data_IF_566166383668
#
_entry.id   IF_566166383668
#
_cell.length_a   1.000
_cell.length_b   1.000
_cell.length_c   1.000
_cell.angle_alpha   90.00
_cell.angle_beta   90.00
_cell.angle_gamma   90.00
#
_symmetry.space_group_name_H-M   'P 1'
#
loop_
_entity.id
_entity.type
_entity.pdbx_description
1 polymer ?
#
# COMPACT_ATOMS: atom_id res chain seq x y z
N UNK A 1 1.49 15.37 9.95
CA UNK A 1 0.15 14.86 11.05
C UNK A 1 0.76 14.12 12.03
N UNK A 2 1.52 13.15 11.66
CA UNK A 2 1.70 12.29 13.03
C UNK A 2 2.99 12.80 14.42
N UNK A 3 3.75 13.47 13.80
CA UNK A 3 4.95 14.71 14.31
C UNK A 3 3.58 15.38 15.47
N UNK A 4 2.51 16.19 14.99
CA UNK A 4 1.86 17.09 16.28
C UNK A 4 0.66 16.51 16.99
N UNK A 5 0.69 15.22 17.03
CA UNK A 5 -0.31 14.44 17.97
C UNK A 5 0.67 12.96 18.55
N UNK A 6 1.93 13.33 18.84
CA UNK A 6 2.44 11.63 19.36
C UNK A 6 1.83 10.64 18.75
N UNK A 7 1.17 10.41 17.94
CA UNK A 7 0.78 9.13 17.41
C UNK A 7 1.69 8.28 17.23
N UNK A 8 1.54 6.69 17.97
CA UNK A 8 2.01 5.54 17.34
C UNK A 8 1.05 4.81 16.65
N UNK A 9 2.18 3.64 16.19
CA UNK A 9 1.18 2.39 15.48
C UNK A 9 2.06 1.39 16.00
N UNK A 10 1.04 0.50 15.92
CA UNK A 10 1.78 -1.12 16.79
C UNK A 10 2.55 -1.52 15.39
N UNK A 11 1.27 -1.57 13.84
CA UNK A 11 1.38 -2.45 13.25
C UNK A 11 1.47 -0.93 11.45
N UNK A 12 2.79 -0.97 10.58
CA UNK A 12 2.03 -0.72 9.59
C UNK A 12 2.65 -1.53 8.52
N UNK A 13 1.65 -1.63 7.02
CA UNK A 13 1.66 -1.73 6.15
C UNK A 13 2.13 -0.58 5.29
N UNK A 14 3.35 -0.60 4.25
CA UNK A 14 3.47 0.08 3.18
C UNK A 14 3.34 -0.69 2.11
N UNK A 15 2.63 -0.53 0.99
CA UNK A 15 1.90 -1.53 0.10
C UNK A 15 2.40 -0.14 -1.32
N UNK A 16 3.30 -0.89 -2.18
CA UNK A 16 4.43 0.04 -3.33
C UNK A 16 5.58 0.92 -2.31
N UNK A 17 6.08 0.65 -1.52
CA UNK A 17 7.23 1.07 -1.06
C UNK A 17 8.06 1.62 -1.44
N UNK A 18 7.96 1.08 -3.26
CA UNK A 18 9.45 1.85 -3.98
C UNK A 18 10.93 1.41 -2.99
N UNK A 19 11.52 2.92 -3.15
CA UNK A 19 13.17 2.73 -2.72
C UNK A 19 13.61 3.16 -1.14
N UNK A 20 11.48 2.75 -0.58
CA UNK A 20 11.85 2.78 1.08
C UNK A 20 11.41 4.34 1.80
N UNK A 21 11.46 5.62 1.13
CA UNK A 21 11.75 6.93 1.70
C UNK A 21 10.56 7.22 2.50
N UNK A 22 9.15 6.54 2.45
CA UNK A 22 8.13 6.31 3.40
C UNK A 22 8.09 5.51 4.53
N UNK A 23 8.42 4.46 4.31
CA UNK A 23 9.08 3.27 5.25
C UNK A 23 9.84 3.85 6.59
N UNK A 24 11.06 4.02 5.60
CA UNK A 24 11.79 5.18 6.73
C UNK A 24 11.43 6.52 7.51
N UNK A 25 10.60 7.02 6.72
CA UNK A 25 9.90 8.23 7.61
C UNK A 25 8.52 7.50 8.57
N UNK A 26 8.37 6.47 8.30
CA UNK A 26 7.30 6.22 9.50
C UNK A 26 7.70 5.26 10.70
N UNK A 27 9.00 4.49 10.15
CA UNK A 27 9.53 3.57 11.08
C UNK A 27 9.97 3.99 12.42
N UNK A 28 10.19 5.51 12.80
CA UNK A 28 10.58 5.73 14.14
C UNK A 28 8.90 6.51 14.96
N UNK A 29 7.76 6.44 14.26
CA UNK A 29 6.60 6.54 14.86
C UNK A 29 5.68 5.10 14.80
N UNK A 30 6.06 3.63 14.85
CA UNK A 30 5.87 2.24 14.40
C UNK A 30 6.81 1.51 15.30
N UNK A 31 6.33 0.19 15.94
CA UNK A 31 6.92 -0.49 16.62
C UNK A 31 7.37 -2.01 15.02
N UNK A 32 6.72 -2.04 14.08
CA UNK A 32 6.32 -2.83 12.91
C UNK A 32 6.23 -1.93 12.03
N UNK A 33 6.86 -1.90 10.86
CA UNK A 33 6.48 -1.51 9.41
C UNK A 33 7.32 -2.75 8.75
N UNK A 34 5.96 -3.12 7.72
CA UNK A 34 6.20 -4.19 6.32
C UNK A 34 6.22 -3.36 5.39
N UNK A 35 6.58 -3.71 4.27
CA UNK A 35 7.08 -2.94 3.51
C UNK A 35 6.70 -4.07 1.88
N UNK A 36 6.08 -3.44 1.10
CA UNK A 36 6.20 -4.53 -0.22
C UNK A 36 6.43 -3.90 -1.32
N UNK A 37 7.58 -4.36 -1.86
CA UNK A 37 7.35 -3.87 -3.46
C UNK A 37 8.21 -4.68 -4.53
N UNK A 38 7.05 -4.97 -5.63
CA UNK A 38 7.34 -5.71 -6.50
C UNK A 38 8.72 -5.80 -7.37
N UNK A 39 9.13 -4.82 -7.88
CA UNK A 39 9.84 -4.56 -8.78
C UNK A 39 11.38 -4.37 -8.39
N UNK A 40 12.03 -5.64 -8.72
CA UNK A 40 13.51 -6.14 -8.60
C UNK A 40 14.50 -5.21 -8.29
N UNK A 41 14.16 -4.43 -9.06
CA UNK A 41 15.09 -2.95 -9.13
C UNK A 41 14.75 -2.00 -7.94
N UNK A 42 13.74 -1.48 -7.87
CA UNK A 42 13.28 -0.72 -6.39
C UNK A 42 13.71 -1.60 -5.19
N UNK A 43 12.79 -3.01 -5.10
CA UNK A 43 12.96 -3.81 -3.49
C UNK A 43 14.81 -3.69 -3.53
N UNK A 44 15.64 -4.04 -4.44
CA UNK A 44 17.23 -4.07 -3.84
C UNK A 44 17.19 -2.73 -3.37
N UNK A 45 17.09 -1.40 -3.34
CA UNK A 45 17.51 -0.61 -3.51
C UNK A 45 16.33 0.13 -1.69
N UNK A 46 15.17 -0.54 -1.82
CA UNK A 46 14.24 -0.54 -0.46
C UNK A 46 15.26 -1.19 0.72
N UNK A 47 15.56 -2.71 0.39
CA UNK A 47 16.17 -3.22 1.44
C UNK A 47 17.45 -2.80 1.74
N UNK A 48 18.38 -1.85 0.52
CA UNK A 48 19.25 -1.10 1.35
C UNK A 48 19.30 0.25 1.76
N UNK A 49 18.16 0.57 1.50
CA UNK A 49 17.70 1.91 2.46
C UNK A 49 16.91 2.06 3.57
N UNK A 50 16.18 0.90 4.10
CA UNK A 50 15.34 0.96 5.26
C UNK A 50 16.39 0.34 6.21
N UNK A 51 16.11 0.51 7.69
CA UNK A 51 16.81 0.17 9.17
C UNK A 51 16.43 -1.10 8.62
N UNK A 52 17.03 -2.09 9.84
CA UNK A 52 17.24 -3.51 9.32
C UNK A 52 15.86 -4.03 10.25
N UNK A 53 15.20 -3.62 11.14
CA UNK A 53 14.01 -4.01 11.91
C UNK A 53 12.72 -3.64 10.75
N UNK A 54 12.96 -3.46 9.86
CA UNK A 54 11.99 -2.85 8.79
C UNK A 54 12.06 -4.14 8.27
N UNK A 55 10.59 -4.80 8.40
CA UNK A 55 10.47 -6.07 7.57
C UNK A 55 10.41 -5.50 5.68
N UNK A 56 10.93 -6.02 5.07
CA UNK A 56 10.94 -5.90 3.52
C UNK A 56 10.17 -7.40 2.72
N UNK A 57 9.43 -7.32 1.51
CA UNK A 57 8.99 -8.06 0.45
C UNK A 57 8.68 -7.95 -0.67
N UNK A 58 9.40 -8.47 -1.42
CA UNK A 58 9.03 -8.58 -3.20
C UNK A 58 8.08 -9.03 -3.58
N UNK A 59 6.77 -8.67 -2.93
CA UNK A 59 5.83 -8.92 -3.80
C UNK A 59 4.72 -8.09 -4.11
N UNK A 60 4.16 -8.16 -5.57
CA UNK A 60 2.90 -6.96 -5.38
C UNK A 60 1.66 -7.49 -4.36
N UNK A 61 0.95 -6.73 -4.48
CA UNK A 61 -0.23 -7.02 -3.38
C UNK A 61 -1.17 -6.44 -4.49
N UNK A 62 -2.00 -7.17 -4.18
CA UNK A 62 -3.41 -7.15 -4.96
C UNK A 62 -5.10 -8.19 -4.79
N UNK A 63 -6.39 -8.39 -5.07
CA UNK A 63 -7.19 -8.93 -5.41
C UNK A 63 -7.11 -10.19 -5.25
N UNK A 64 -5.84 -10.98 -5.67
CA UNK A 64 -5.87 -12.62 -5.24
C UNK A 64 -4.33 -12.87 -5.15
N UNK A 65 -4.11 -13.97 -4.98
CA UNK A 65 -2.80 -14.50 -5.18
C UNK A 65 -2.69 -15.22 -6.59
N UNK A 66 -1.39 -14.93 -7.33
CA UNK A 66 -0.98 -15.35 -8.44
C UNK A 66 0.55 -14.37 -9.01
N UNK A 67 0.82 -15.28 -9.91
CA UNK A 67 2.03 -14.86 -10.68
C UNK A 67 1.83 -13.56 -11.87
N UNK A 68 2.05 -12.20 -11.82
CA UNK A 68 2.12 -11.48 -12.90
C UNK A 68 3.58 -10.87 -13.10
N UNK A 69 3.15 -10.06 -14.09
CA UNK A 69 4.43 -9.17 -14.71
C UNK A 69 4.15 -7.82 -14.40
N UNK A 70 5.14 -6.85 -14.65
CA UNK A 70 5.10 -5.58 -14.32
C UNK A 70 5.60 -4.91 -15.87
N UNK A 71 5.05 -3.48 -16.14
CA UNK A 71 5.40 -3.13 -17.38
C UNK A 71 6.95 -2.49 -17.46
N UNK A 72 7.71 -2.49 -18.75
CA UNK A 72 9.12 -2.55 -18.87
C UNK A 72 9.30 -1.14 -19.19
N UNK A 73 8.52 -0.39 -18.18
CA UNK A 73 8.68 1.54 -19.09
C UNK A 73 9.66 1.95 -18.07
N UNK A 74 10.90 1.97 -18.72
CA UNK A 74 12.78 2.09 -18.40
C UNK A 74 12.58 3.33 -17.81
N UNK A 75 11.95 4.34 -17.85
CA UNK A 75 11.55 5.75 -17.47
C UNK A 75 10.88 6.07 -16.33
N UNK A 76 9.98 5.14 -15.37
CA UNK A 76 9.16 6.02 -15.27
C UNK A 76 8.95 4.91 -13.68
N UNK A 77 8.98 5.81 -12.39
CA UNK A 77 8.85 4.90 -11.14
C UNK A 77 7.41 4.03 -10.96
N UNK A 78 6.58 4.44 -11.98
CA UNK A 78 5.57 3.94 -11.95
C UNK A 78 4.68 2.60 -12.69
N UNK A 79 5.49 1.53 -12.26
CA UNK A 79 5.24 0.15 -13.00
C UNK A 79 3.72 -0.04 -12.85
N UNK A 80 3.73 -1.25 -13.78
CA UNK A 80 2.29 -1.75 -14.01
C UNK A 80 2.02 -2.56 -14.22
N UNK A 81 0.99 -3.51 -13.21
CA UNK A 81 0.47 -4.93 -13.70
C UNK A 81 0.20 -4.93 -14.88
N UNK A 82 0.53 -6.08 -15.37
CA UNK A 82 0.22 -6.01 -16.67
C UNK A 82 0.25 -7.30 -17.37
N UNK A 83 -0.19 -8.67 -16.76
CA UNK A 83 -0.50 -10.04 -16.97
C UNK A 83 0.09 -11.20 -15.85
N UNK A 84 0.32 -12.05 -16.62
CA UNK A 84 1.09 -13.62 -15.79
C UNK A 84 2.51 -13.13 -16.38
N UNK A 85 3.57 -13.10 -15.38
CA UNK A 85 4.78 -13.72 -15.27
C UNK A 85 5.38 -14.07 -13.97
N UNK A 86 6.60 -13.68 -13.53
CA UNK A 86 7.02 -14.18 -12.55
C UNK A 86 6.96 -13.62 -10.88
N UNK A 87 6.81 -12.41 -11.17
CA UNK A 87 6.96 -11.76 -10.00
C UNK A 87 5.35 -12.22 -9.13
N UNK A 88 5.54 -12.61 -8.06
CA UNK A 88 4.72 -13.49 -6.56
C UNK A 88 3.25 -11.85 -6.56
N UNK A 89 2.41 -12.36 -6.24
CA UNK A 89 1.35 -11.16 -6.18
C UNK A 89 0.24 -11.81 -5.39
N UNK A 90 0.47 -11.16 -3.71
CA UNK A 90 -0.80 -12.04 -2.71
C UNK A 90 -1.49 -11.24 -2.21
N UNK A 91 -2.79 -11.70 -1.83
CA UNK A 91 -3.84 -10.50 -0.72
C UNK A 91 -2.98 -9.94 0.45
N UNK A 92 -3.38 -9.20 0.91
CA UNK A 92 -3.49 -8.37 2.35
C UNK A 92 -4.26 -9.59 3.44
N UNK A 93 -5.15 -10.28 3.26
CA UNK A 93 -6.07 -10.64 3.70
C UNK A 93 -5.15 -11.97 3.96
N UNK A 94 -4.38 -12.40 2.69
CA UNK A 94 -3.58 -13.99 2.77
C UNK A 94 -1.75 -13.82 3.55
N UNK A 95 -1.85 -12.92 4.28
CA UNK A 95 -0.68 -12.80 4.94
C UNK A 95 -0.93 -12.93 5.87
N UNK A 96 -2.29 -12.87 6.83
CA UNK A 96 -2.78 -13.53 8.16
C UNK A 96 -2.02 -12.67 9.40
N UNK A 97 -1.84 -11.59 8.82
CA UNK A 97 -1.17 -10.50 9.88
C UNK A 97 -2.83 -9.69 10.82
N UNK A 98 -1.77 -9.38 11.80
CA UNK A 98 -2.80 -8.75 12.70
C UNK A 98 -2.85 -7.74 13.35
N UNK A 99 -3.13 -6.63 14.29
CA UNK A 99 -2.83 -5.37 14.76
C UNK A 99 -2.79 -4.65 13.47
N UNK A 100 -3.14 -4.82 12.09
CA UNK A 100 -2.68 -3.38 11.58
C UNK A 100 -3.39 -2.11 11.90
N UNK A 101 -2.32 -1.09 12.18
CA UNK A 101 -3.31 0.18 12.60
C UNK A 101 -3.26 1.14 11.40
N UNK A 102 -2.58 0.92 9.92
CA UNK A 102 -2.21 1.62 9.15
C UNK A 102 -1.72 0.94 7.80
N UNK A 103 -2.95 1.24 6.85
CA UNK A 103 -2.26 0.24 5.85
C UNK A 103 -1.91 1.46 4.39
N UNK A 104 -0.92 1.51 4.39
CA UNK A 104 -0.02 2.62 2.79
C UNK A 104 -0.45 2.23 2.06
N UNK A 105 -1.55 2.93 0.67
CA UNK A 105 -1.29 2.02 -0.26
C UNK A 105 -0.93 3.01 -1.50
N UNK A 106 0.18 2.71 -2.26
CA UNK A 106 0.61 3.60 -3.57
C UNK A 106 1.09 2.74 -4.06
N UNK A 107 -0.37 2.39 -5.34
CA UNK A 107 0.63 0.96 -6.75
C UNK A 107 0.50 1.78 -7.90
N UNK A 108 0.44 2.75 -7.94
CA UNK A 108 0.27 3.43 -9.71
C UNK A 108 -1.08 2.92 -10.27
N UNK A 109 -2.18 2.88 -9.36
CA UNK A 109 -3.43 2.90 -10.49
C UNK A 109 -4.03 1.39 -9.78
N UNK A 110 -3.36 0.86 -9.30
CA UNK A 110 -4.50 -0.64 -8.69
C UNK A 110 -4.62 -0.82 -7.23
N UNK A 111 -4.88 0.12 -6.75
CA UNK A 111 -5.47 0.69 -5.29
C UNK A 111 -6.22 0.09 -5.13
N UNK A 112 -7.75 -0.07 -6.09
CA UNK A 112 -8.93 -1.04 -6.25
C UNK A 112 -8.76 -2.83 -5.50
N UNK A 113 -7.43 -2.80 -6.52
CA UNK A 113 -7.14 -4.40 -6.46
C UNK A 113 -6.54 -4.63 -5.21
N UNK A 114 -5.99 -3.83 -4.84
CA UNK A 114 -5.37 -4.27 -3.49
C UNK A 114 -6.65 -4.21 -2.02
N UNK A 115 -7.59 -3.24 -2.27
CA UNK A 115 -8.56 -2.91 -1.13
C UNK A 115 -9.33 -3.93 -1.19
N UNK A 116 -9.63 -4.87 -2.49
CA UNK A 116 -10.66 -6.14 -2.51
C UNK A 116 -9.79 -7.14 -2.05
N UNK A 117 -8.50 -7.19 -2.12
CA UNK A 117 -7.31 -8.14 -1.02
C UNK A 117 -7.51 -7.79 0.63
N UNK A 118 -7.97 -7.20 0.65
CA UNK A 118 -7.69 -6.50 1.97
C UNK A 118 -9.03 -6.55 2.80
N UNK A 119 -10.03 -6.94 2.92
CA UNK A 119 -11.19 -6.49 2.86
C UNK A 119 -11.69 -7.11 4.60
N UNK A 120 -11.05 -8.30 4.87
CA UNK A 120 -10.65 -9.01 6.12
C UNK A 120 -9.72 -7.91 7.13
N UNK A 121 -8.63 -7.73 6.63
CA UNK A 121 -7.97 -6.51 7.24
C UNK A 121 -8.10 -5.25 7.60
N UNK A 122 -8.88 -5.20 6.71
CA UNK A 122 -9.59 -3.43 6.94
C UNK A 122 -10.62 -3.38 7.98
N UNK A 123 -11.50 -4.73 8.01
CA UNK A 123 -12.38 -4.53 9.48
C UNK A 123 -11.96 -4.14 10.73
N UNK A 124 -10.34 -4.51 10.91
CA UNK A 124 -9.65 -4.01 12.16
C UNK A 124 -8.51 -3.02 12.01
N UNK A 125 -8.70 -2.60 10.77
CA UNK A 125 -7.60 -1.40 10.31
C UNK A 125 -8.39 -0.07 11.04
N UNK A 126 -7.07 0.74 11.50
CA UNK A 126 -7.79 1.97 12.17
C UNK A 126 -7.41 3.21 10.60
N UNK A 127 -6.59 3.04 10.13
CA UNK A 127 -6.56 3.95 8.93
C UNK A 127 -6.02 3.64 7.79
N UNK A 128 -6.59 4.28 6.75
CA UNK A 128 -5.93 3.73 5.15
C UNK A 128 -5.59 5.16 4.59
N UNK A 129 -4.13 5.00 4.35
CA UNK A 129 -3.55 6.39 3.31
C UNK A 129 -3.38 5.91 1.95
N UNK A 130 -3.98 6.71 1.06
CA UNK A 130 -4.09 6.17 -0.30
C UNK A 130 -3.59 7.16 -1.50
N UNK A 131 -2.97 7.01 -2.33
CA UNK A 131 -2.62 8.17 -3.50
C UNK A 131 -3.71 8.05 -4.17
N UNK A 132 -4.16 8.77 -4.60
CA UNK A 132 -5.44 8.59 -5.69
C UNK A 132 -5.21 9.75 -7.24
N UNK A 133 -4.03 9.34 -7.77
CA UNK A 133 -3.64 10.26 -8.93
C UNK A 133 -4.58 9.88 -10.23
N UNK A 134 -5.09 9.54 -10.37
CA UNK A 134 -6.50 9.18 -11.57
C UNK A 134 -5.98 7.84 -12.47
N UNK A 135 -4.96 7.44 -11.74
CA UNK A 135 -4.11 6.02 -12.83
C UNK A 135 -5.22 4.51 -12.61
N UNK A 136 -5.65 4.96 -11.37
CA UNK A 136 -7.03 3.60 -11.19
C UNK A 136 -7.97 3.45 -12.76
N UNK A 137 -8.29 4.31 -13.04
CA UNK A 137 -8.93 3.83 -14.82
C UNK A 137 -8.08 3.36 -15.51
N UNK A 138 -6.71 3.29 -15.18
CA UNK A 138 -6.16 2.39 -16.40
C UNK A 138 -6.58 0.64 -16.19
N UNK A 139 -7.41 0.77 -14.94
CA UNK A 139 -7.46 -0.43 -14.20
C UNK A 139 -9.15 -0.78 -14.14
N UNK A 140 -9.86 0.20 -14.85
CA UNK A 140 -11.33 -0.06 -14.85
C UNK A 140 -11.70 0.57 -13.60
N UNK A 141 -11.28 1.02 -12.63
CA UNK A 141 -11.88 2.04 -11.46
C UNK A 141 -11.44 3.54 -11.53
N UNK A 142 -11.90 4.14 -11.00
CA UNK A 142 -11.78 5.52 -10.59
C UNK A 142 -11.63 5.76 -9.58
N UNK A 143 -10.77 7.25 -8.75
CA UNK A 143 -11.10 7.71 -7.96
C UNK A 143 -11.96 7.41 -6.55
N UNK A 144 -13.30 8.14 -7.09
CA UNK A 144 -14.67 7.84 -6.56
C UNK A 144 -15.46 7.12 -6.49
N UNK A 145 -15.14 5.63 -6.78
CA UNK A 145 -15.34 3.93 -6.73
C UNK A 145 -14.05 3.89 -5.38
N UNK A 146 -12.98 4.04 -5.42
CA UNK A 146 -12.07 3.82 -3.75
C UNK A 146 -12.86 4.50 -2.84
N UNK A 147 -13.20 6.07 -3.37
CA UNK A 147 -13.47 6.56 -2.09
C UNK A 147 -14.81 5.78 -1.72
N UNK A 148 -15.81 5.30 -2.50
CA UNK A 148 -17.26 4.59 -1.96
C UNK A 148 -16.44 3.08 -1.51
N UNK A 149 -15.53 2.46 -1.81
CA UNK A 149 -15.04 1.54 -1.18
C UNK A 149 -15.18 1.33 0.32
N UNK A 150 -14.06 1.87 0.20
CA UNK A 150 -13.56 2.52 1.76
C UNK A 150 -14.70 3.35 2.81
N UNK A 151 -15.46 4.26 2.13
CA UNK A 151 -16.50 4.49 2.71
C UNK A 151 -17.47 3.56 3.46
N UNK A 152 -17.95 2.59 2.48
CA UNK A 152 -18.62 0.78 2.57
C UNK A 152 -18.04 -0.46 4.19
N UNK A 153 -16.88 -0.03 3.46
CA UNK A 153 -15.76 -0.59 4.67
C UNK A 153 -15.66 0.27 6.41
N UNK A 154 -16.76 1.45 6.51
CA UNK A 154 -16.20 2.07 7.27
C UNK A 154 -15.76 2.95 7.51
N UNK A 155 -14.92 3.61 7.00
CA UNK A 155 -13.90 4.73 7.17
C UNK A 155 -14.68 6.25 6.32
N UNK A 156 -14.44 6.88 7.01
CA UNK A 156 -14.01 8.47 6.49
C UNK A 156 -13.11 9.19 6.07
N UNK A 157 -13.04 10.50 5.75
CA UNK A 157 -11.96 11.00 5.21
C UNK A 157 -11.68 11.93 6.57
N UNK A 158 -10.25 11.50 6.76
CA UNK A 158 -9.47 12.30 7.81
C UNK A 158 -8.65 13.27 7.47
N UNK A 159 -7.82 13.10 5.97
CA UNK A 159 -7.45 14.21 5.81
C UNK A 159 -7.19 14.42 3.71
N UNK A 160 -7.02 15.02 3.63
CA UNK A 160 -7.15 15.12 1.75
C UNK A 160 -5.95 16.55 1.36
N UNK A 161 -4.96 15.82 0.88
CA UNK A 161 -3.94 16.43 0.11
C UNK A 161 -3.64 16.03 -1.28
N UNK A 162 -4.24 16.68 -2.63
CA UNK A 162 -3.48 15.93 -3.53
C UNK A 162 -2.58 15.37 -4.08
N UNK A 163 -1.64 14.49 -4.24
CA UNK A 163 -2.81 13.39 -4.75
C UNK A 163 -3.26 12.44 -3.41
N UNK A 164 -2.66 12.64 -2.06
CA UNK A 164 -2.82 11.53 -1.11
C UNK A 164 -4.42 11.96 -0.53
N UNK A 165 -4.70 10.62 0.18
CA UNK A 165 -5.65 10.80 0.98
C UNK A 165 -5.45 10.11 2.18
N UNK A 166 -5.91 10.47 3.32
CA UNK A 166 -5.96 9.18 4.64
C UNK A 166 -7.11 9.82 5.18
N UNK A 167 -7.93 8.18 5.35
CA UNK A 167 -9.26 7.52 5.93
C UNK A 167 -8.76 7.50 7.31
N UNK A 168 -9.79 7.48 8.15
CA UNK A 168 -9.70 6.74 9.73
C UNK A 168 -11.21 6.22 9.50
N UNK A 169 -11.18 4.95 10.23
CA UNK A 169 -12.03 4.42 10.73
C UNK A 169 -13.71 4.85 11.29
N UNK A 170 -14.50 4.72 11.58
CA UNK A 170 -15.46 5.15 12.04
C UNK A 170 -15.50 5.18 13.02
#
# INVERSE_FOLDING_TARGET
HCKNKNLKFNHILDIGAWVGTWSVAMNSFCGRVVAFEPDPVHYQCLVKNVPEDVETHQLAVGSSNKMISLSNDDFTQAKRVIGSGDIPMVTVDSLDMTDIDLIKIDVEGYEMEVLKGAIKTLENTKYVMIELNNNTKKYGANNLEVEKFLNKAGFKVLFAHWPDKVFVRK
#
